data_IF_435966592275
#
_entry.id   IF_435966592275
#
_cell.length_a   1.000
_cell.length_b   1.000
_cell.length_c   1.000
_cell.angle_alpha   90.00
_cell.angle_beta   90.00
_cell.angle_gamma   90.00
#
_symmetry.space_group_name_H-M   'P 1'
#
loop_
_entity.id
_entity.type
_entity.pdbx_description
1 polymer ?
#
# COMPACT_ATOMS: atom_id res chain seq x y z
N UNK A 1 -29.81 4.77 -4.01
CA UNK A 1 -29.49 6.12 -4.04
C UNK A 1 -27.86 5.28 -3.73
N UNK A 2 -26.90 6.12 -4.05
CA UNK A 2 -25.23 5.17 -4.23
C UNK A 2 -25.08 5.82 -3.07
N UNK A 3 -23.95 5.13 -1.86
CA UNK A 3 -23.57 4.95 -1.23
C UNK A 3 -22.14 5.96 -1.13
N UNK A 4 -22.18 6.31 -2.65
CA UNK A 4 -20.35 7.52 -2.84
C UNK A 4 -21.51 8.49 -2.65
N UNK A 5 -22.62 9.06 -2.30
CA UNK A 5 -23.67 10.34 -2.36
C UNK A 5 -23.40 10.39 -1.17
N UNK A 6 -23.37 9.54 -0.48
CA UNK A 6 -23.72 10.11 1.48
C UNK A 6 -22.25 10.10 2.03
N UNK A 7 -20.85 9.57 1.49
CA UNK A 7 -19.84 9.69 1.35
C UNK A 7 -19.17 10.93 0.75
N UNK A 8 -19.61 11.39 0.13
CA UNK A 8 -19.49 12.76 -0.80
C UNK A 8 -19.34 13.98 -0.07
N UNK A 9 -20.85 13.96 0.71
CA UNK A 9 -21.66 14.74 1.08
C UNK A 9 -21.27 14.94 2.38
N UNK A 10 -20.78 13.41 2.87
CA UNK A 10 -20.25 14.14 4.49
C UNK A 10 -18.80 14.79 4.44
N UNK A 11 -17.51 14.25 3.33
CA UNK A 11 -16.71 14.71 2.97
C UNK A 11 -16.69 16.20 2.69
N UNK A 12 -17.43 16.59 2.08
CA UNK A 12 -18.30 18.51 1.78
C UNK A 12 -17.95 19.19 2.66
N UNK A 13 -19.31 18.35 3.68
CA UNK A 13 -19.31 19.02 5.02
C UNK A 13 -18.66 19.13 5.72
N UNK A 14 -17.40 17.96 5.48
CA UNK A 14 -16.66 18.44 6.86
C UNK A 14 -15.37 19.18 5.95
N UNK A 15 -15.05 19.30 4.98
CA UNK A 15 -14.24 20.37 4.65
C UNK A 15 -14.54 21.60 4.48
N UNK A 16 -15.95 21.87 4.35
CA UNK A 16 -16.53 23.39 4.78
C UNK A 16 -16.62 23.78 5.69
N UNK A 17 -16.55 22.62 7.22
CA UNK A 17 -16.66 23.40 8.28
C UNK A 17 -15.33 23.24 8.95
N UNK A 18 -14.15 22.44 8.29
CA UNK A 18 -12.65 23.00 8.38
C UNK A 18 -12.44 24.50 7.75
N UNK A 19 -13.16 24.30 6.92
CA UNK A 19 -12.82 25.98 6.39
C UNK A 19 -13.24 27.19 6.79
N UNK A 20 -14.76 27.22 7.40
CA UNK A 20 -15.08 27.92 8.00
C UNK A 20 -14.70 28.18 9.72
N UNK A 21 -14.39 26.75 10.36
CA UNK A 21 -13.20 27.23 11.80
C UNK A 21 -12.17 26.79 11.02
N UNK A 22 -11.40 27.37 10.53
CA UNK A 22 -9.63 27.01 10.18
C UNK A 22 -8.82 26.82 11.62
N UNK A 23 -8.59 25.93 12.34
CA UNK A 23 -7.60 26.11 13.49
C UNK A 23 -6.18 26.81 13.20
N UNK A 24 -6.15 27.66 14.27
CA UNK A 24 -5.43 28.68 14.21
C UNK A 24 -3.69 27.95 14.12
N UNK A 25 -3.95 26.72 14.37
CA UNK A 25 -2.34 25.52 13.82
C UNK A 25 -2.68 25.27 12.39
N UNK A 26 -3.31 25.35 11.54
CA UNK A 26 -3.45 24.91 10.25
C UNK A 26 -2.92 26.31 9.57
N UNK A 27 -1.84 26.27 9.39
CA UNK A 27 -1.02 27.53 8.36
C UNK A 27 -0.51 26.38 7.30
N UNK A 28 -0.32 27.06 6.30
CA UNK A 28 0.39 26.35 4.65
C UNK A 28 1.85 25.43 5.41
N UNK A 29 2.76 26.14 6.20
CA UNK A 29 3.62 25.40 6.80
C UNK A 29 3.32 24.01 7.64
N UNK A 30 2.59 24.52 8.12
CA UNK A 30 2.05 22.97 9.04
C UNK A 30 1.42 22.35 8.19
N UNK A 31 0.45 22.04 7.49
CA UNK A 31 0.20 21.60 5.93
C UNK A 31 1.35 21.05 5.47
N UNK A 32 2.16 22.46 4.89
CA UNK A 32 3.24 21.11 4.37
C UNK A 32 4.34 20.31 4.94
N UNK A 33 4.51 20.55 6.51
CA UNK A 33 5.25 19.52 7.10
C UNK A 33 4.68 18.72 7.27
N UNK A 34 3.65 18.22 7.62
CA UNK A 34 2.94 17.00 7.47
C UNK A 34 2.46 16.12 6.15
N UNK A 35 2.33 17.09 5.14
CA UNK A 35 2.87 15.88 3.42
C UNK A 35 4.04 15.19 3.11
N UNK A 36 5.21 16.38 4.03
CA UNK A 36 6.49 16.11 3.95
C UNK A 36 6.59 14.82 4.77
N UNK A 37 6.41 14.75 6.17
CA UNK A 37 6.84 13.53 6.97
C UNK A 37 5.81 12.46 6.45
N UNK A 38 4.86 12.71 6.46
CA UNK A 38 3.81 11.38 5.34
C UNK A 38 4.63 10.53 4.50
N UNK A 39 5.00 11.63 3.30
CA UNK A 39 5.43 10.97 2.39
C UNK A 39 6.71 10.69 2.62
N UNK A 40 8.07 11.09 3.33
CA UNK A 40 8.72 10.70 3.88
C UNK A 40 8.87 9.18 4.39
N UNK A 41 7.49 8.94 5.41
CA UNK A 41 7.20 7.66 6.10
C UNK A 41 6.96 6.85 4.99
N UNK A 42 6.00 6.84 4.33
CA UNK A 42 5.76 5.90 2.90
C UNK A 42 6.69 5.83 1.96
N UNK A 43 7.75 6.96 1.82
CA UNK A 43 9.17 6.83 0.81
C UNK A 43 10.02 5.38 1.90
N UNK A 44 10.15 5.34 3.02
CA UNK A 44 10.54 4.72 3.57
C UNK A 44 10.19 3.20 3.82
N UNK A 45 8.98 3.41 3.67
CA UNK A 45 8.44 1.69 3.97
C UNK A 45 8.12 0.89 2.66
N UNK A 46 8.35 1.45 1.80
CA UNK A 46 8.44 0.56 0.44
C UNK A 46 9.82 -0.19 0.42
N UNK A 47 10.98 0.24 -0.02
CA UNK A 47 11.95 -0.14 0.16
C UNK A 47 12.54 -0.78 1.30
N UNK A 48 12.12 -0.32 3.34
CA UNK A 48 12.35 -1.38 4.06
C UNK A 48 11.51 -2.58 3.97
N UNK A 49 10.37 -2.10 4.31
CA UNK A 49 9.31 -3.30 4.24
C UNK A 49 8.30 -3.93 3.27
N UNK A 50 7.95 -3.06 2.38
CA UNK A 50 6.97 -4.00 1.31
C UNK A 50 8.13 -4.95 0.17
N UNK A 51 8.94 -4.25 0.30
CA UNK A 51 10.17 -4.87 -0.90
C UNK A 51 10.55 -6.08 0.16
N UNK A 52 10.99 -6.07 0.64
CA UNK A 52 11.63 -6.93 1.47
C UNK A 52 10.84 -8.30 1.96
N UNK A 53 9.86 -8.40 2.19
CA UNK A 53 8.42 -8.96 2.49
C UNK A 53 7.99 -9.61 1.19
N UNK A 54 7.84 -8.87 0.05
CA UNK A 54 7.32 -9.60 -1.11
C UNK A 54 8.57 -10.57 -1.95
N UNK A 55 9.71 -10.26 -1.65
CA UNK A 55 10.99 -10.61 -2.18
C UNK A 55 11.30 -12.23 -1.21
N UNK A 56 10.90 -12.38 0.01
CA UNK A 56 11.20 -13.43 0.45
C UNK A 56 10.13 -14.58 0.92
N UNK A 57 8.63 -13.71 0.53
CA UNK A 57 7.42 -14.69 -0.08
C UNK A 57 7.55 -15.15 -1.18
N UNK A 58 8.34 -14.28 -2.38
CA UNK A 58 8.46 -15.12 -3.69
C UNK A 58 9.19 -16.18 -3.55
N UNK A 59 10.83 -16.21 -2.60
CA UNK A 59 11.67 -16.93 -2.51
C UNK A 59 11.21 -18.12 -2.11
N UNK A 60 10.25 -18.06 -1.05
CA UNK A 60 9.87 -19.24 -0.47
C UNK A 60 8.80 -19.81 -1.21
N UNK A 61 8.14 -19.06 -1.99
CA UNK A 61 7.16 -19.94 -2.94
C UNK A 61 8.18 -20.62 -4.09
N UNK A 62 8.96 -19.91 -4.78
CA UNK A 62 10.28 -21.02 -5.72
C UNK A 62 10.65 -22.05 -4.70
N UNK A 63 11.23 -21.61 -3.89
CA UNK A 63 11.60 -22.98 -3.32
C UNK A 63 10.18 -24.16 -2.76
N UNK A 64 9.38 -23.72 -2.12
CA UNK A 64 8.07 -25.06 -2.49
C UNK A 64 7.82 -25.21 -3.65
N UNK A 65 7.66 -24.58 -4.86
CA UNK A 65 7.49 -25.38 -6.05
C UNK A 65 8.41 -26.68 -6.54
N UNK A 66 9.94 -26.15 -6.60
CA UNK A 66 10.84 -26.52 -6.85
C UNK A 66 10.67 -28.20 -5.91
N UNK A 67 10.70 -28.08 -4.24
CA UNK A 67 10.02 -28.89 -3.50
C UNK A 67 9.15 -30.18 -4.25
N UNK A 68 7.93 -29.72 -4.52
CA UNK A 68 6.95 -29.90 -5.31
C UNK A 68 6.84 -31.12 -6.42
N UNK A 69 8.12 -30.01 -7.25
CA UNK A 69 8.35 -30.63 -8.42
C UNK A 69 8.91 -31.97 -8.49
N UNK A 70 10.06 -31.94 -7.65
CA UNK A 70 11.32 -33.05 -7.14
C UNK A 70 10.07 -34.08 -6.60
N UNK A 71 9.56 -33.95 -5.92
CA UNK A 71 8.52 -34.87 -5.42
C UNK A 71 7.69 -36.10 -6.06
N UNK A 72 6.93 -35.36 -6.96
CA UNK A 72 6.22 -35.75 -8.12
C UNK A 72 7.48 -36.26 -8.88
N UNK A 73 8.66 -35.66 -9.03
CA UNK A 73 9.72 -36.64 -10.14
C UNK A 73 9.56 -37.93 -9.21
N UNK A 74 9.74 -38.77 -8.20
CA UNK A 74 10.24 -39.35 -6.94
C UNK A 74 9.35 -40.22 -6.67
N UNK A 75 7.92 -39.87 -6.89
CA UNK A 75 6.85 -40.32 -6.09
C UNK A 75 5.87 -41.09 -7.35
N UNK A 76 6.70 -42.42 -7.57
CA UNK A 76 6.36 -43.45 -8.23
C UNK A 76 4.65 -44.15 -8.00
N UNK A 77 4.35 -44.54 -6.58
CA UNK A 77 3.26 -44.93 -5.96
C UNK A 77 2.16 -43.93 -5.58
N UNK A 78 2.38 -42.43 -5.39
CA UNK A 78 1.26 -41.54 -5.06
C UNK A 78 1.44 -41.40 -3.56
N UNK A 79 1.54 -42.03 -3.04
CA UNK A 79 1.78 -42.02 -1.56
C UNK A 79 2.09 -40.30 -1.22
N UNK A 80 2.91 -39.70 -1.83
CA UNK A 80 2.55 -38.31 -1.46
C UNK A 80 1.76 -37.20 -1.60
N UNK A 81 0.64 -37.64 -2.06
CA UNK A 81 -0.28 -36.72 -2.66
C UNK A 81 -1.08 -35.53 -1.46
N UNK A 82 -0.85 -36.35 0.05
CA UNK A 82 -1.35 -35.41 0.56
C UNK A 82 -0.23 -34.62 1.17
N UNK A 83 1.14 -34.71 0.82
CA UNK A 83 1.94 -33.68 1.52
C UNK A 83 2.17 -32.58 0.26
N UNK A 84 2.15 -33.13 -1.07
CA UNK A 84 2.27 -32.29 -2.20
C UNK A 84 1.09 -31.48 -2.05
N UNK A 85 -0.44 -31.71 -1.40
CA UNK A 85 -1.54 -30.78 -1.67
C UNK A 85 -1.34 -30.10 -0.22
N UNK A 86 -0.80 -30.18 0.94
CA UNK A 86 -0.22 -29.40 1.76
C UNK A 86 1.02 -28.40 1.09
N UNK A 87 1.65 -28.67 0.53
CA UNK A 87 2.60 -27.50 -0.26
C UNK A 87 1.77 -26.43 -1.01
N UNK A 88 1.11 -27.24 -1.84
CA UNK A 88 0.65 -26.25 -3.21
C UNK A 88 -0.54 -25.28 -2.22
N UNK A 89 -1.26 -25.89 -0.89
CA UNK A 89 -2.04 -24.48 -0.04
C UNK A 89 -1.29 -23.77 0.17
N UNK A 90 0.13 -24.11 1.13
CA UNK A 90 1.10 -22.90 1.15
C UNK A 90 1.42 -22.05 -0.19
N UNK A 91 1.60 -22.51 -0.96
CA UNK A 91 2.56 -21.79 -2.33
C UNK A 91 0.87 -20.54 -2.33
N UNK A 92 -0.46 -21.20 -2.83
CA UNK A 92 -1.23 -20.56 -2.44
C UNK A 92 -1.53 -19.19 -1.52
N UNK A 93 -1.66 -19.36 -0.59
CA UNK A 93 -1.72 -18.39 0.48
C UNK A 93 -0.05 -17.57 0.39
N UNK A 94 1.02 -18.04 -0.15
CA UNK A 94 2.05 -16.97 -0.67
C UNK A 94 1.54 -16.28 -1.43
N UNK A 95 1.12 -16.79 -2.63
CA UNK A 95 0.73 -16.25 -3.84
C UNK A 95 -0.48 -14.66 -3.48
N UNK A 96 -1.31 -15.05 -2.53
CA UNK A 96 -2.69 -14.29 -1.95
C UNK A 96 -1.48 -12.87 -0.64
N UNK A 97 -0.41 -13.03 -0.54
CA UNK A 97 0.39 -12.31 0.30
C UNK A 97 1.50 -11.37 -0.41
N UNK A 98 1.70 -12.17 -1.75
CA UNK A 98 2.76 -11.23 -2.80
C UNK A 98 1.29 -10.35 -3.49
N UNK A 99 0.44 -10.84 -3.67
CA UNK A 99 -0.50 -9.76 -4.48
C UNK A 99 -0.74 -8.91 -3.19
N UNK A 100 -1.36 -8.84 -2.36
CA UNK A 100 -1.14 -8.11 -0.74
C UNK A 100 -0.39 -7.18 -1.03
N UNK A 101 0.95 -7.63 -0.91
CA UNK A 101 1.80 -6.98 -0.99
C UNK A 101 2.45 -5.53 -1.98
N UNK A 102 2.03 -6.65 -3.20
CA UNK A 102 1.72 -5.51 -4.19
C UNK A 102 1.16 -4.88 -4.60
N UNK A 103 -0.22 -4.65 -4.45
CA UNK A 103 -1.23 -3.99 -3.58
C UNK A 103 -1.20 -2.44 -2.84
N UNK A 104 -0.34 -2.85 -1.82
CA UNK A 104 -0.07 -2.09 -0.84
C UNK A 104 1.66 -0.91 -1.30
N UNK A 105 2.10 -1.78 -2.48
CA UNK A 105 2.96 -0.64 -2.96
C UNK A 105 2.81 -0.23 -3.94
N UNK A 106 1.19 -0.41 -4.66
CA UNK A 106 0.60 0.68 -5.56
C UNK A 106 -0.01 1.60 -4.98
N UNK A 107 -0.24 1.13 -3.69
CA UNK A 107 -1.54 2.55 -2.72
C UNK A 107 -0.03 2.88 -2.54
N UNK A 108 0.53 2.73 -1.85
CA UNK A 108 1.88 3.67 -1.34
C UNK A 108 2.53 4.31 -2.33
N UNK A 109 3.11 4.12 -3.61
CA UNK A 109 2.72 4.80 -4.31
C UNK A 109 2.24 6.19 -5.60
N UNK A 110 0.84 6.09 -4.80
CA UNK A 110 -0.05 6.04 -5.37
C UNK A 110 -0.38 7.76 -4.28
N UNK A 111 -0.51 7.29 -2.99
CA UNK A 111 -0.63 7.89 -2.32
C UNK A 111 0.94 9.45 -1.84
N UNK A 112 2.15 8.35 -2.13
CA UNK A 112 2.80 9.37 -2.40
C UNK A 112 3.20 10.49 -3.48
N UNK A 113 2.59 10.05 -4.81
CA UNK A 113 2.49 11.36 -5.66
C UNK A 113 1.44 11.91 -5.24
N UNK A 114 0.19 11.73 -4.34
CA UNK A 114 -1.14 12.26 -4.43
C UNK A 114 -0.50 13.45 -3.42
N UNK A 115 0.71 12.97 -2.19
CA UNK A 115 0.93 13.77 -0.88
C UNK A 115 2.02 14.52 -1.89
N UNK A 116 2.70 14.37 -2.92
CA UNK A 116 3.40 15.51 -3.67
C UNK A 116 2.82 16.74 -4.50
N UNK A 117 1.61 15.90 -4.95
CA UNK A 117 0.90 17.42 -5.46
C UNK A 117 0.14 18.61 -4.29
N UNK A 118 0.01 17.42 -3.30
CA UNK A 118 -1.00 18.80 -2.33
C UNK A 118 0.12 19.08 -1.64
N UNK A 119 1.66 19.17 -1.92
CA UNK A 119 2.86 20.05 -1.27
C UNK A 119 3.00 21.13 -2.26
N UNK A 120 2.67 20.91 -3.59
CA UNK A 120 3.01 21.61 -4.91
C UNK A 120 2.22 22.43 -4.87
N UNK A 121 0.77 22.16 -4.61
CA UNK A 121 -0.57 23.30 -4.22
C UNK A 121 -0.21 23.99 -3.65
N UNK A 122 0.30 23.67 -2.09
CA UNK A 122 -0.26 24.70 -0.82
C UNK A 122 1.06 25.37 -1.23
N UNK A 123 2.33 25.24 -1.44
CA UNK A 123 3.39 26.25 -1.50
C UNK A 123 3.23 27.54 -2.93
N UNK A 124 2.43 26.48 -3.93
CA UNK A 124 1.81 27.51 -5.06
C UNK A 124 1.10 28.56 -4.58
N UNK A 125 -0.35 28.63 -3.78
CA UNK A 125 -1.06 28.82 -3.06
C UNK A 125 -0.31 30.10 -2.17
N UNK A 126 0.79 29.76 -0.97
CA UNK A 126 1.27 30.56 -0.46
C UNK A 126 1.91 31.61 -0.78
N UNK A 127 2.74 30.85 -2.29
CA UNK A 127 3.36 31.85 -2.88
C UNK A 127 2.64 33.09 -3.63
N UNK A 128 1.36 33.12 -4.34
CA UNK A 128 0.39 33.57 -4.94
C UNK A 128 -0.24 34.58 -3.95
N UNK A 129 -0.36 34.08 -2.16
CA UNK A 129 -1.17 35.17 -1.23
C UNK A 129 -0.13 36.19 -0.64
N UNK A 130 1.07 36.05 -1.07
CA UNK A 130 2.43 36.82 -0.27
C UNK A 130 2.63 37.65 -1.64
N UNK A 131 2.31 37.75 -3.04
CA UNK A 131 2.28 38.66 -4.19
C UNK A 131 1.54 39.65 -3.69
#
# INVERSE_FOLDING_TARGET
MSFSSSVYLQFTALSEFVSSHKPPWVTPNTLGLVFYVTNLILSLCIPFVISPNKHQARDERDELEAEVSEIKWNDRDGWSRKLIEKKKQKIAALEKKIDRLQNWYSVANFLSMFLFFGMFCVVSISYLCLL
#
